data_IF_741128449037
#
_entry.id   IF_741128449037
#
_cell.length_a   1.000
_cell.length_b   1.000
_cell.length_c   1.000
_cell.angle_alpha   90.00
_cell.angle_beta   90.00
_cell.angle_gamma   90.00
#
_symmetry.space_group_name_H-M   'P 1'
#
loop_
_entity.id
_entity.type
_entity.pdbx_description
1 polymer ?
#
# COMPACT_ATOMS: atom_id res chain seq x y z
N UNK A 1 31.16 -21.35 14.54
CA UNK A 1 29.45 -21.65 15.11
C UNK A 1 28.58 -20.38 14.79
N UNK A 2 28.93 -20.45 13.37
CA UNK A 2 27.48 -19.61 12.79
C UNK A 2 26.07 -20.35 12.94
N UNK A 3 25.31 -19.96 13.73
CA UNK A 3 23.95 -20.32 14.06
C UNK A 3 23.18 -20.04 12.66
N UNK A 4 22.91 -20.94 11.72
CA UNK A 4 21.85 -20.82 10.96
C UNK A 4 20.26 -19.69 11.24
N UNK A 5 19.97 -18.82 11.15
CA UNK A 5 18.79 -18.25 11.35
C UNK A 5 17.95 -19.10 11.45
N UNK A 6 17.48 -19.08 12.51
CA UNK A 6 16.48 -20.96 12.66
C UNK A 6 15.35 -19.75 11.99
N UNK A 7 15.03 -21.03 11.30
CA UNK A 7 13.78 -21.23 10.07
C UNK A 7 12.49 -21.10 10.85
N UNK A 8 11.74 -20.22 11.54
CA UNK A 8 10.66 -20.52 12.42
C UNK A 8 9.67 -21.49 12.21
N UNK A 9 9.57 -22.82 13.26
CA UNK A 9 8.96 -23.80 12.11
C UNK A 9 7.61 -23.40 11.84
N UNK A 10 7.08 -23.94 10.43
CA UNK A 10 6.18 -24.23 9.95
C UNK A 10 4.59 -23.91 10.84
N UNK A 11 4.43 -24.62 11.93
CA UNK A 11 3.57 -24.73 12.70
C UNK A 11 3.52 -23.40 13.37
N UNK A 12 4.42 -22.96 13.76
CA UNK A 12 4.40 -21.49 14.61
C UNK A 12 3.97 -20.44 14.05
N UNK A 13 4.50 -20.57 13.07
CA UNK A 13 3.85 -19.96 11.70
C UNK A 13 2.42 -19.56 11.50
N UNK A 14 2.00 -20.97 11.13
CA UNK A 14 0.80 -20.78 11.11
C UNK A 14 -0.42 -20.68 12.53
N UNK A 15 0.29 -20.66 13.95
CA UNK A 15 0.12 -20.32 14.73
C UNK A 15 -0.60 -19.15 14.81
N UNK A 16 0.61 -18.18 14.79
CA UNK A 16 0.96 -16.72 14.56
C UNK A 16 -0.37 -16.09 13.92
N UNK A 17 -0.01 -16.78 12.36
CA UNK A 17 -1.14 -16.45 11.82
C UNK A 17 -2.78 -16.33 11.98
N UNK A 18 -2.74 -17.39 12.72
CA UNK A 18 -4.24 -18.06 12.74
C UNK A 18 -4.51 -16.71 14.08
N UNK A 19 -3.62 -16.10 14.76
CA UNK A 19 -3.51 -15.50 16.00
C UNK A 19 -3.98 -14.09 15.32
N UNK A 20 -3.45 -13.43 14.83
CA UNK A 20 -3.64 -12.57 13.90
C UNK A 20 -4.83 -12.13 13.55
N UNK A 21 -5.47 -13.08 12.73
CA UNK A 21 -6.53 -13.14 11.83
C UNK A 21 -7.56 -13.33 12.98
N UNK A 22 -7.47 -13.75 14.30
CA UNK A 22 -8.46 -14.05 15.26
C UNK A 22 -8.67 -12.74 15.97
N UNK A 23 -7.68 -12.10 16.50
CA UNK A 23 -7.41 -10.57 17.09
C UNK A 23 -8.00 -10.09 16.38
N UNK A 24 -7.94 -9.49 14.90
CA UNK A 24 -8.88 -8.33 14.13
C UNK A 24 -9.98 -8.82 13.79
N UNK A 25 -10.49 -10.47 13.87
CA UNK A 25 -12.06 -10.20 13.23
C UNK A 25 -12.98 -10.28 14.71
N UNK A 26 -12.17 -10.50 16.25
CA UNK A 26 -12.67 -9.84 17.84
C UNK A 26 -12.74 -8.44 17.18
N UNK A 27 -12.07 -7.64 17.03
CA UNK A 27 -12.24 -6.03 17.09
C UNK A 27 -12.98 -6.06 15.85
N UNK A 28 -13.18 -6.87 14.53
CA UNK A 28 -14.27 -6.15 13.58
C UNK A 28 -13.01 -5.33 12.25
N UNK A 29 -11.66 -5.48 12.19
CA UNK A 29 -10.69 -5.37 11.96
C UNK A 29 -10.70 -3.88 11.83
N UNK A 30 -11.39 -3.05 13.24
CA UNK A 30 -11.23 -1.78 13.26
C UNK A 30 -9.90 -1.51 14.22
N UNK A 31 -9.23 -0.57 14.28
CA UNK A 31 -7.58 -0.03 14.71
C UNK A 31 -7.86 1.35 14.72
N UNK A 32 -6.75 1.81 15.45
CA UNK A 32 -6.43 3.57 15.51
C UNK A 32 -5.08 3.48 14.61
N UNK A 33 -5.71 4.66 13.97
CA UNK A 33 -4.34 5.17 12.59
C UNK A 33 -3.53 6.03 13.23
N UNK A 34 -1.91 6.16 12.91
CA UNK A 34 -1.31 7.47 13.12
C UNK A 34 -2.02 8.97 12.62
N UNK A 35 -2.78 8.86 12.21
CA UNK A 35 -3.56 9.99 11.21
C UNK A 35 -4.69 10.09 11.60
N UNK A 36 -5.62 9.05 12.71
CA UNK A 36 -7.04 9.56 12.50
C UNK A 36 -7.38 10.75 14.05
N UNK A 37 -6.58 10.95 14.72
CA UNK A 37 -6.80 11.80 15.89
C UNK A 37 -8.10 12.96 15.67
N UNK A 38 -8.27 13.55 14.38
CA UNK A 38 -9.10 14.29 14.50
C UNK A 38 -10.74 14.21 14.27
N UNK A 39 -10.67 12.45 14.86
CA UNK A 39 -12.03 11.99 14.81
C UNK A 39 -12.59 11.93 16.53
N UNK A 40 -11.75 12.59 17.04
CA UNK A 40 -12.60 12.40 18.73
C UNK A 40 -13.47 13.92 18.48
N UNK A 41 -14.51 14.05 19.31
CA UNK A 41 -15.29 14.49 19.65
C UNK A 41 -15.09 16.05 19.98
N UNK A 42 -13.99 15.88 21.16
CA UNK A 42 -13.87 16.40 22.21
C UNK A 42 -13.03 17.93 21.20
N UNK A 43 -11.81 17.31 20.17
CA UNK A 43 -11.07 18.75 19.54
C UNK A 43 -12.07 18.86 18.62
N UNK A 44 -12.94 18.24 17.57
CA UNK A 44 -14.00 18.70 16.49
C UNK A 44 -14.32 19.92 17.59
N UNK A 45 -14.85 19.82 18.37
CA UNK A 45 -15.86 20.55 18.40
C UNK A 45 -15.76 21.91 18.92
N UNK A 46 -14.34 22.17 19.30
CA UNK A 46 -13.43 23.55 19.96
C UNK A 46 -13.56 24.47 17.88
N UNK A 47 -13.33 25.80 18.50
CA UNK A 47 -13.43 26.76 17.11
C UNK A 47 -11.65 25.96 16.75
N UNK A 48 -10.76 25.58 17.27
CA UNK A 48 -9.54 25.41 16.95
C UNK A 48 -9.54 23.89 15.45
N UNK A 49 -10.55 23.56 15.99
CA UNK A 49 -10.87 22.78 14.62
C UNK A 49 -10.37 23.48 13.18
N UNK A 50 -11.18 24.54 13.18
CA UNK A 50 -10.70 24.93 11.81
C UNK A 50 -9.62 25.37 11.49
N UNK A 51 -8.52 26.02 12.41
CA UNK A 51 -7.11 26.09 12.01
C UNK A 51 -6.79 24.63 11.69
N UNK A 52 -5.83 24.64 10.60
CA UNK A 52 -5.18 23.71 9.68
C UNK A 52 -4.08 23.04 10.78
N UNK A 53 -3.64 24.14 11.09
CA UNK A 53 -1.80 24.43 12.08
C UNK A 53 -2.44 23.82 13.33
N UNK A 54 -3.44 23.76 13.79
CA UNK A 54 -4.46 23.36 15.35
C UNK A 54 -4.08 22.27 14.56
N UNK A 55 -4.82 21.47 13.59
CA UNK A 55 -5.72 20.27 13.49
C UNK A 55 -4.32 19.31 13.41
N UNK A 56 -3.43 19.89 12.34
CA UNK A 56 -1.90 19.15 12.21
C UNK A 56 -1.17 18.95 13.63
N UNK A 57 -0.96 20.12 14.64
CA UNK A 57 -0.52 20.31 15.88
C UNK A 57 -1.22 19.30 17.00
N UNK A 58 -2.48 18.99 16.53
CA UNK A 58 -3.44 17.82 17.55
C UNK A 58 -3.11 16.52 16.84
N UNK A 59 -2.80 16.27 15.63
CA UNK A 59 -2.73 14.95 14.93
C UNK A 59 -1.35 14.30 15.74
N UNK A 60 -0.20 15.25 15.77
CA UNK A 60 0.83 15.19 15.84
C UNK A 60 0.97 14.90 17.91
N UNK A 61 0.62 15.36 18.32
CA UNK A 61 0.06 14.98 19.46
C UNK A 61 -0.38 13.52 20.02
N UNK A 62 -1.83 13.49 19.71
CA UNK A 62 -2.50 12.29 19.29
C UNK A 62 -1.41 11.07 18.92
N UNK A 63 -0.32 11.27 17.90
CA UNK A 63 0.41 10.20 17.28
C UNK A 63 1.52 9.84 18.20
N UNK A 64 2.22 11.37 18.87
CA UNK A 64 3.41 10.70 19.63
C UNK A 64 3.16 10.87 21.28
N UNK A 65 2.12 10.67 21.95
CA UNK A 65 1.83 10.80 23.32
C UNK A 65 1.95 8.51 23.34
N UNK A 66 3.00 8.85 24.34
CA UNK A 66 3.26 7.39 25.39
C UNK A 66 2.30 6.78 25.67
N UNK A 67 0.97 7.26 25.46
CA UNK A 67 -0.59 6.58 26.02
C UNK A 67 -1.95 6.80 24.83
N UNK A 68 -2.23 6.15 24.74
CA UNK A 68 -3.84 6.49 23.82
C UNK A 68 -4.58 6.90 24.30
N UNK A 69 -4.26 8.50 23.72
CA UNK A 69 -4.98 9.74 24.05
C UNK A 69 -6.93 9.30 23.79
N UNK A 70 -7.05 9.10 22.66
CA UNK A 70 -8.23 8.93 21.94
C UNK A 70 -9.42 8.31 22.50
N UNK A 71 -9.05 7.20 23.62
CA UNK A 71 -10.51 6.86 24.63
C UNK A 71 -11.02 8.19 25.27
N UNK A 72 -9.96 9.11 25.67
CA UNK A 72 -10.26 10.16 26.28
C UNK A 72 -10.92 11.49 25.70
N UNK A 73 -11.08 11.16 24.57
CA UNK A 73 -11.62 12.18 23.44
C UNK A 73 -12.73 11.67 22.84
N UNK A 74 -13.48 10.39 22.95
CA UNK A 74 -14.63 9.62 22.90
C UNK A 74 -14.12 8.87 21.25
N UNK A 75 -13.26 8.99 21.14
CA UNK A 75 -12.79 8.50 19.90
C UNK A 75 -13.23 6.97 19.89
N UNK A 76 -13.37 6.40 18.58
CA UNK A 76 -13.42 5.18 18.90
C UNK A 76 -12.27 4.26 17.27
N UNK A 77 -12.24 3.29 17.47
CA UNK A 77 -11.56 2.62 16.06
C UNK A 77 -12.31 2.80 15.04
N UNK A 78 -11.83 2.35 14.22
CA UNK A 78 -12.44 2.73 12.70
C UNK A 78 -11.79 1.62 11.66
N UNK A 79 -12.47 1.27 11.00
CA UNK A 79 -12.21 -0.04 10.14
C UNK A 79 -11.95 0.72 8.75
N UNK A 80 -10.23 0.46 8.75
CA UNK A 80 -9.50 1.07 7.08
C UNK A 80 -9.69 0.50 6.09
N UNK A 81 -10.02 0.71 4.42
CA UNK A 81 -10.21 -0.24 3.89
C UNK A 81 -8.75 -0.90 3.15
N UNK A 82 -7.97 -0.05 3.07
CA UNK A 82 -6.03 -0.20 3.33
C UNK A 82 -5.77 -1.81 4.38
N UNK A 83 -6.58 -1.56 5.40
CA UNK A 83 -6.70 -2.70 6.42
C UNK A 83 -6.77 -3.99 6.25
N UNK A 84 -8.12 -4.14 5.31
CA UNK A 84 -9.14 -5.39 5.28
C UNK A 84 -8.46 -5.51 4.15
N UNK A 85 -7.99 -4.58 2.96
CA UNK A 85 -7.26 -4.98 1.43
C UNK A 85 -6.19 -6.24 2.76
N UNK A 86 -5.39 -5.72 3.11
CA UNK A 86 -4.22 -6.37 3.34
C UNK A 86 -4.72 -7.62 4.05
N UNK A 87 -5.79 -7.69 4.70
CA UNK A 87 -6.16 -9.05 5.33
C UNK A 87 -6.92 -9.90 4.45
N UNK A 88 -7.87 -9.37 3.24
CA UNK A 88 -8.20 -10.66 2.11
C UNK A 88 -6.75 -10.56 1.81
N UNK A 89 -6.03 -10.33 0.91
CA UNK A 89 -4.68 -10.49 0.65
C UNK A 89 -4.05 -11.69 0.99
N UNK A 90 -3.56 -11.27 2.39
CA UNK A 90 -3.34 -12.55 3.61
C UNK A 90 -3.86 -14.17 3.14
N UNK A 91 -5.71 -13.78 3.12
CA UNK A 91 -6.61 -14.95 3.22
C UNK A 91 -6.33 -15.82 1.93
N UNK A 92 -6.43 -14.87 0.70
CA UNK A 92 -6.23 -15.38 -0.39
C UNK A 92 -4.73 -16.07 -0.97
N UNK A 93 -3.99 -15.66 -0.43
CA UNK A 93 -2.82 -16.42 0.02
C UNK A 93 -2.51 -17.38 0.50
N UNK A 94 -2.68 -17.36 1.91
CA UNK A 94 -2.95 -18.64 2.58
C UNK A 94 -4.06 -19.69 2.16
N UNK A 95 -4.77 -19.74 1.53
CA UNK A 95 -6.10 -20.25 0.94
C UNK A 95 -5.16 -21.37 -0.17
N UNK A 96 -3.93 -20.01 -1.02
CA UNK A 96 -3.56 -21.16 -2.20
C UNK A 96 -1.74 -21.66 -1.68
N UNK A 97 -1.80 -21.28 -0.34
CA UNK A 97 -0.50 -21.96 0.35
C UNK A 97 -0.59 -23.64 0.67
N UNK A 98 0.20 -24.61 0.16
CA UNK A 98 0.28 -25.81 0.31
C UNK A 98 -0.48 -26.40 -0.52
N UNK A 99 -0.71 -25.86 -1.89
CA UNK A 99 -1.19 -27.14 -2.86
C UNK A 99 -2.91 -28.13 -2.57
N UNK A 100 -2.58 -28.91 -2.93
CA UNK A 100 -3.88 -29.72 -3.16
C UNK A 100 -4.46 -30.40 -1.90
N UNK A 101 -3.07 -30.18 -1.00
CA UNK A 101 -3.45 -30.80 0.70
C UNK A 101 -3.59 -29.98 1.42
N UNK A 102 -4.08 -28.58 0.69
CA UNK A 102 -4.35 -27.63 1.98
C UNK A 102 -5.66 -28.07 2.34
N UNK A 103 -5.53 -28.47 3.89
CA UNK A 103 -6.56 -28.69 4.37
C UNK A 103 -7.70 -27.69 5.04
N UNK A 104 -7.04 -26.61 5.17
CA UNK A 104 -7.39 -25.19 5.75
C UNK A 104 -7.90 -24.37 4.30
N UNK A 105 -7.62 -24.50 3.26
CA UNK A 105 -7.79 -23.29 2.12
C UNK A 105 -9.01 -23.17 2.40
N UNK A 106 -10.46 -24.09 2.30
CA UNK A 106 -11.64 -23.43 2.30
C UNK A 106 -12.04 -22.14 3.57
N UNK A 107 -11.42 -22.57 4.29
CA UNK A 107 -11.60 -21.67 5.36
C UNK A 107 -11.10 -20.00 5.08
N UNK A 108 -9.81 -20.36 4.59
CA UNK A 108 -8.93 -19.27 4.08
C UNK A 108 -10.04 -18.28 2.76
N UNK A 109 -10.24 -19.30 2.24
CA UNK A 109 -11.23 -18.60 1.08
C UNK A 109 -12.61 -17.88 1.26
N UNK A 110 -13.03 -18.76 2.88
CA UNK A 110 -14.49 -18.11 3.07
C UNK A 110 -13.95 -16.85 4.07
N UNK A 111 -12.73 -16.54 5.19
CA UNK A 111 -12.41 -15.47 5.54
C UNK A 111 -12.26 -14.36 4.00
N UNK A 112 -11.54 -14.38 3.03
CA UNK A 112 -11.23 -13.67 1.81
C UNK A 112 -11.93 -13.13 1.77
N UNK A 113 -13.62 -14.15 1.24
CA UNK A 113 -14.79 -13.52 0.36
C UNK A 113 -15.44 -12.59 1.52
N UNK A 114 -15.24 -13.12 2.67
CA UNK A 114 -15.91 -11.75 3.36
C UNK A 114 -15.63 -11.05 3.94
N UNK A 115 -13.75 -10.80 4.07
CA UNK A 115 -13.18 -9.81 3.57
C UNK A 115 -13.74 -8.54 2.13
N UNK A 116 -13.69 -9.58 1.38
CA UNK A 116 -13.87 -8.71 0.09
C UNK A 116 -14.87 -8.18 -0.05
N UNK A 117 -16.18 -8.77 0.14
CA UNK A 117 -17.23 -8.04 0.43
C UNK A 117 -17.75 -7.34 1.74
N UNK A 118 -16.84 -7.41 2.88
CA UNK A 118 -16.87 -6.34 3.82
C UNK A 118 -16.23 -4.48 3.05
N UNK A 119 -14.97 -5.24 2.24
CA UNK A 119 -13.95 -3.99 1.36
C UNK A 119 -15.00 -2.94 0.57
N UNK A 120 -15.81 -3.80 -0.20
CA UNK A 120 -16.48 -3.21 -1.34
C UNK A 120 -17.75 -2.57 -0.23
N UNK A 121 -18.29 -3.06 0.68
CA UNK A 121 -19.15 -2.24 1.69
C UNK A 121 -18.42 -0.67 2.02
N UNK A 122 -17.65 -0.96 2.17
CA UNK A 122 -16.73 0.57 2.57
C UNK A 122 -16.16 1.30 1.86
N UNK A 123 -16.65 1.52 0.04
CA UNK A 123 -16.31 2.27 -0.75
C UNK A 123 -16.76 3.83 -0.43
N UNK A 124 -16.51 4.61 -0.98
CA UNK A 124 -16.49 6.28 -0.62
C UNK A 124 -17.94 6.27 -1.01
N UNK A 125 -18.25 7.06 -0.47
CA UNK A 125 -20.03 7.80 -0.77
C UNK A 125 -19.53 8.90 -1.80
N UNK A 126 -20.78 8.76 -2.98
CA UNK A 126 -20.93 9.73 -3.70
C UNK A 126 -19.89 10.12 -4.88
N UNK A 127 -19.54 8.63 -5.03
CA UNK A 127 -18.46 8.72 -6.73
C UNK A 127 -19.05 7.30 -7.06
N UNK A 128 -19.11 7.16 -8.19
CA UNK A 128 -19.97 6.37 -9.61
C UNK A 128 -19.11 4.95 -9.49
N UNK A 129 -17.26 5.33 -9.75
CA UNK A 129 -16.57 3.92 -9.72
C UNK A 129 -16.42 3.59 -8.34
N UNK A 130 -15.54 2.32 -8.14
CA UNK A 130 -15.17 1.97 -6.99
C UNK A 130 -14.11 2.60 -6.12
N UNK A 131 -14.09 2.78 -5.16
CA UNK A 131 -13.01 3.76 -5.02
C UNK A 131 -12.82 3.57 -2.82
N UNK A 132 -11.35 4.07 -2.58
CA UNK A 132 -11.88 4.09 -0.99
C UNK A 132 -10.84 5.14 -0.73
N UNK A 133 -11.58 5.61 0.68
CA UNK A 133 -10.75 6.59 1.51
C UNK A 133 -10.10 6.32 2.89
N UNK A 134 -9.95 7.49 3.63
CA UNK A 134 -9.79 7.41 5.27
C UNK A 134 -11.27 7.31 5.68
N UNK A 135 -11.32 6.65 6.66
CA UNK A 135 -12.81 6.81 7.34
C UNK A 135 -12.54 8.00 8.43
N UNK A 136 -11.71 8.72 7.77
CA UNK A 136 -11.20 10.15 8.96
C UNK A 136 -10.88 11.35 8.66
N UNK A 137 -11.09 12.52 9.25
CA UNK A 137 -10.32 13.92 8.42
C UNK A 137 -8.68 13.46 8.78
N UNK A 138 -8.20 13.70 7.47
CA UNK A 138 -6.64 13.96 7.90
C UNK A 138 -6.05 15.84 7.29
N UNK A 139 -5.33 15.98 7.71
CA UNK A 139 -4.41 17.67 8.26
C UNK A 139 -2.98 16.87 7.70
N UNK A 140 -2.64 17.06 6.40
CA UNK A 140 -1.23 16.64 6.35
C UNK A 140 -0.85 17.81 6.06
N UNK A 141 0.46 18.58 5.70
CA UNK A 141 1.48 19.12 5.61
C UNK A 141 0.98 20.22 4.52
N UNK A 142 0.08 19.42 3.42
CA UNK A 142 0.50 20.01 2.31
C UNK A 142 -0.98 20.20 2.13
N UNK A 143 -2.22 19.42 2.64
CA UNK A 143 -3.76 19.64 1.97
C UNK A 143 -4.39 19.10 3.43
N UNK A 144 -5.47 19.33 2.97
CA UNK A 144 -6.72 18.68 3.57
C UNK A 144 -7.03 17.62 3.18
N UNK A 145 -7.55 16.58 3.63
CA UNK A 145 -8.52 15.27 3.07
C UNK A 145 -9.68 15.22 4.13
N UNK A 146 -10.72 15.19 4.12
CA UNK A 146 -12.35 15.01 4.51
C UNK A 146 -12.20 13.63 4.76
N UNK A 147 -12.92 12.85 5.45
CA UNK A 147 -13.44 11.61 6.01
C UNK A 147 -14.10 11.65 4.73
N UNK A 148 -13.98 9.65 4.00
CA UNK A 148 -14.43 9.07 2.80
C UNK A 148 -13.74 9.89 1.47
N UNK A 149 -13.22 11.17 1.34
CA UNK A 149 -12.89 11.34 0.05
C UNK A 149 -11.55 10.19 -0.03
N UNK A 150 -11.77 9.63 -1.21
CA UNK A 150 -10.96 8.75 -2.07
C UNK A 150 -9.64 9.34 -1.66
N UNK A 151 -8.52 8.07 -1.86
CA UNK A 151 -7.49 8.18 -2.40
C UNK A 151 -6.83 7.10 -3.04
N UNK A 152 -5.49 7.55 -3.63
CA UNK A 152 -5.04 6.59 -4.29
C UNK A 152 -4.33 4.99 -3.15
N UNK A 153 -4.07 5.25 -2.04
CA UNK A 153 -3.17 4.08 -1.51
C UNK A 153 -4.83 3.32 -0.71
N UNK A 154 -5.74 4.06 -0.48
CA UNK A 154 -6.76 2.58 -0.11
C UNK A 154 -7.10 2.08 -1.50
N UNK A 155 -7.20 2.82 -2.48
CA UNK A 155 -7.64 1.97 -3.61
C UNK A 155 -7.05 1.09 -4.40
N UNK A 156 -5.87 1.49 -4.49
CA UNK A 156 -4.83 0.42 -4.99
C UNK A 156 -5.06 -0.94 -4.08
N UNK A 157 -4.71 -0.64 -2.96
CA UNK A 157 -4.67 -1.49 -2.27
C UNK A 157 -6.42 -2.33 -2.09
N UNK A 158 -7.12 -1.41 -2.29
CA UNK A 158 -8.69 -2.42 -2.69
C UNK A 158 -8.29 -3.30 -4.02
N UNK A 159 -8.21 -2.63 -4.84
CA UNK A 159 -7.93 -3.02 -5.86
C UNK A 159 -6.86 -4.78 -6.11
N UNK A 160 -6.05 -4.68 -5.38
CA UNK A 160 -4.81 -5.46 -5.03
C UNK A 160 -5.74 -6.82 -4.48
N UNK A 161 -6.49 -6.33 -3.35
CA UNK A 161 -7.22 -7.81 -2.81
C UNK A 161 -8.31 -8.02 -3.68
N UNK A 162 -8.94 -7.95 -4.38
CA UNK A 162 -9.94 -8.60 -5.68
C UNK A 162 -9.00 -8.97 -6.58
N UNK A 163 -7.90 -8.86 -7.19
CA UNK A 163 -7.17 -9.35 -7.61
C UNK A 163 -6.28 -10.35 -7.57
N UNK A 164 -6.56 -10.67 -6.24
CA UNK A 164 -5.63 -11.70 -5.66
C UNK A 164 -6.71 -13.24 -5.42
N UNK A 165 -8.36 -12.71 -5.63
CA UNK A 165 -9.15 -13.53 -5.63
C UNK A 165 -8.88 -14.89 -6.35
N UNK A 166 -9.03 -15.81 -6.07
CA UNK A 166 -8.68 -16.93 -7.22
C UNK A 166 -9.69 -18.36 -7.57
N UNK A 167 -11.06 -17.96 -7.15
CA UNK A 167 -12.13 -18.65 -6.67
C UNK A 167 -13.10 -18.37 -7.95
N UNK A 168 -13.30 -17.64 -8.89
CA UNK A 168 -13.37 -17.32 -10.41
C UNK A 168 -15.35 -16.21 -9.92
N UNK A 169 -15.04 -16.03 -9.17
CA UNK A 169 -16.46 -14.75 -8.29
C UNK A 169 -16.56 -13.24 -9.11
N UNK A 170 -17.49 -13.04 -9.38
CA UNK A 170 -18.07 -11.52 -9.73
C UNK A 170 -17.11 -10.24 -9.44
N UNK A 171 -15.90 -10.35 -8.86
CA UNK A 171 -14.71 -9.60 -8.42
C UNK A 171 -14.19 -9.06 -9.54
N UNK A 172 -14.12 -9.16 -10.44
CA UNK A 172 -13.61 -9.26 -11.83
C UNK A 172 -13.38 -8.03 -12.23
N UNK A 173 -14.49 -7.54 -11.96
CA UNK A 173 -14.82 -5.94 -12.74
C UNK A 173 -14.32 -4.56 -11.35
N UNK A 174 -13.63 -4.88 -10.27
CA UNK A 174 -13.45 -4.17 -9.35
C UNK A 174 -12.15 -3.36 -9.23
N UNK A 175 -11.19 -4.34 -10.08
CA UNK A 175 -9.94 -3.55 -10.25
C UNK A 175 -9.70 -2.55 -11.31
N UNK A 176 -10.81 -2.89 -12.59
CA UNK A 176 -11.07 -1.88 -13.68
C UNK A 176 -12.18 -0.63 -13.03
N UNK A 177 -13.05 -1.17 -12.62
CA UNK A 177 -13.28 0.20 -11.89
C UNK A 177 -12.77 1.55 -10.64
N UNK A 178 -11.93 0.59 -10.34
CA UNK A 178 -10.54 1.28 -9.97
C UNK A 178 -9.74 2.38 -10.45
N UNK A 179 -9.25 1.49 -11.45
CA UNK A 179 -8.50 2.14 -12.50
C UNK A 179 -8.97 3.19 -13.32
N UNK A 180 -10.21 2.80 -13.55
CA UNK A 180 -11.11 4.10 -14.37
C UNK A 180 -11.26 5.68 -13.38
N UNK A 181 -11.43 5.07 -11.91
CA UNK A 181 -11.26 5.98 -10.66
C UNK A 181 -10.11 6.74 -10.74
N UNK A 182 -8.78 6.47 -10.77
CA UNK A 182 -8.02 6.96 -10.76
C UNK A 182 -7.45 7.64 -12.55
N UNK A 183 -7.92 6.73 -13.42
CA UNK A 183 -7.85 7.97 -14.92
C UNK A 183 -8.60 9.06 -14.50
N UNK A 184 -9.83 9.43 -14.24
CA UNK A 184 -10.80 10.44 -14.27
C UNK A 184 -10.57 11.14 -13.73
N UNK A 185 -9.55 11.02 -12.04
CA UNK A 185 -9.72 11.77 -10.52
C UNK A 185 -8.23 12.02 -10.30
N UNK A 186 -7.87 11.30 -11.02
CA UNK A 186 -6.43 11.04 -9.61
C UNK A 186 -4.96 11.67 -10.94
N UNK A 187 -5.62 11.20 -12.34
CA UNK A 187 -4.68 11.86 -13.25
C UNK A 187 -4.14 12.94 -13.51
N UNK A 188 -3.32 13.50 -13.54
CA UNK A 188 -3.14 15.02 -13.86
C UNK A 188 -1.66 14.92 -15.49
N UNK A 189 -1.85 16.10 -15.93
CA UNK A 189 -0.66 15.70 -16.79
C UNK A 189 -0.18 17.54 -16.95
N UNK A 190 1.26 17.51 -16.70
CA UNK A 190 2.04 18.61 -16.27
C UNK A 190 2.59 18.77 -17.11
N UNK A 191 3.34 19.82 -18.07
CA UNK A 191 4.41 20.18 -19.11
C UNK A 191 4.44 19.18 -20.03
N UNK A 192 3.14 18.24 -20.68
CA UNK A 192 3.19 17.13 -21.34
C UNK A 192 3.56 15.76 -20.44
N UNK A 193 3.88 15.61 -19.44
CA UNK A 193 3.98 14.65 -18.46
C UNK A 193 2.85 14.38 -17.13
N UNK A 194 2.33 12.77 -17.89
CA UNK A 194 1.46 12.74 -17.05
C UNK A 194 1.99 12.09 -15.51
N UNK A 195 1.47 12.31 -14.35
CA UNK A 195 1.47 11.62 -12.94
C UNK A 195 0.13 11.29 -12.39
N UNK A 196 0.39 10.72 -11.58
CA UNK A 196 -1.13 10.20 -10.19
C UNK A 196 -1.02 10.82 -9.17
N UNK A 197 -2.14 11.86 -9.05
CA UNK A 197 -2.03 12.38 -7.30
C UNK A 197 -2.69 11.28 -6.19
N UNK A 198 -2.24 11.66 -5.02
CA UNK A 198 -2.83 11.34 -3.72
C UNK A 198 -4.30 11.10 -3.85
N UNK A 199 -4.71 11.64 -3.95
CA UNK A 199 -6.74 12.43 -3.61
C UNK A 199 -7.16 13.68 -5.04
N UNK A 200 -8.29 13.50 -4.98
CA UNK A 200 -8.59 14.24 -5.75
C UNK A 200 -8.57 15.87 -5.52
N UNK A 201 -8.41 16.25 -4.64
CA UNK A 201 -8.31 17.53 -3.78
C UNK A 201 -6.72 18.36 -3.89
N UNK A 202 -5.71 17.48 -4.85
CA UNK A 202 -4.37 18.06 -4.51
C UNK A 202 -3.86 17.78 -5.49
N UNK A 203 -2.71 18.44 -5.86
CA UNK A 203 -1.50 18.03 -6.83
C UNK A 203 -0.47 17.68 -6.60
N UNK A 204 0.08 17.11 -5.54
CA UNK A 204 1.23 16.78 -4.81
C UNK A 204 1.79 15.84 -5.50
N UNK A 205 3.05 15.32 -5.99
CA UNK A 205 3.47 14.76 -6.78
C UNK A 205 4.56 13.48 -5.50
N UNK A 206 4.37 12.80 -5.56
CA UNK A 206 4.44 11.94 -4.16
C UNK A 206 4.61 10.51 -5.02
N UNK A 207 5.85 10.22 -4.96
CA UNK A 207 6.38 8.67 -5.87
C UNK A 207 5.74 7.47 -5.76
N UNK A 208 5.35 6.97 -4.25
CA UNK A 208 4.96 5.66 -3.87
C UNK A 208 3.33 6.05 -4.62
N UNK A 209 2.82 7.19 -4.43
CA UNK A 209 1.55 7.13 -4.95
C UNK A 209 1.49 7.13 -6.35
N UNK A 210 2.22 7.87 -7.00
CA UNK A 210 2.53 7.71 -8.19
C UNK A 210 2.79 6.30 -9.16
N UNK A 211 3.31 5.81 -8.60
CA UNK A 211 3.90 4.54 -9.45
C UNK A 211 3.16 3.08 -8.71
N UNK A 212 2.56 3.30 -7.61
CA UNK A 212 1.44 2.05 -7.25
C UNK A 212 -0.05 2.54 -8.79
N UNK A 213 -0.07 3.97 -8.38
CA UNK A 213 -1.14 3.62 -9.46
C UNK A 213 -0.65 3.81 -11.12
N UNK A 214 0.39 3.50 -11.01
CA UNK A 214 0.89 3.46 -12.61
C UNK A 214 0.82 1.71 -12.94
N UNK A 215 1.17 1.41 -11.84
CA UNK A 215 1.38 -0.35 -11.66
C UNK A 215 0.01 -0.98 -11.72
N UNK A 216 -0.93 -0.23 -10.99
CA UNK A 216 -2.33 -0.64 -11.16
C UNK A 216 -3.31 -0.13 -12.35
N UNK A 217 -2.52 0.74 -12.69
CA UNK A 217 -3.30 1.30 -14.78
C UNK A 217 -2.87 -0.11 -15.80
N UNK A 218 -1.12 -0.08 -15.65
CA UNK A 218 -0.78 -1.24 -16.43
C UNK A 218 -1.81 -2.82 -15.93
N UNK A 219 -1.77 -2.98 -14.63
CA UNK A 219 -2.53 -4.51 -14.96
C UNK A 219 -4.02 -4.15 -15.56
N UNK A 220 -4.54 -3.48 -14.88
CA UNK A 220 -5.79 -2.98 -15.87
C UNK A 220 -5.30 -3.05 -17.50
N UNK A 221 -4.65 -2.42 -17.87
CA UNK A 221 -4.72 -2.16 -19.29
C UNK A 221 -4.65 -3.82 -19.65
N UNK A 222 -3.12 -4.72 -19.35
CA UNK A 222 -3.43 -5.82 -19.66
C UNK A 222 -4.49 -7.06 -19.86
N UNK A 223 -4.93 -6.55 -18.57
CA UNK A 223 -6.53 -7.35 -18.96
C UNK A 223 -7.42 -6.74 -19.85
N UNK A 224 -7.71 -5.76 -19.85
CA UNK A 224 -8.68 -4.84 -20.74
C UNK A 224 -8.46 -4.28 -22.37
N UNK A 225 -7.15 -4.79 -22.17
CA UNK A 225 -6.31 -4.57 -24.03
C UNK A 225 -6.58 -3.21 -24.19
N UNK A 226 -6.84 -1.90 -23.16
CA UNK A 226 -6.73 -0.55 -23.35
C UNK A 226 -5.54 0.03 -23.35
N UNK A 227 -5.73 0.71 -24.59
CA UNK A 227 -4.13 1.68 -24.79
C UNK A 227 -3.87 2.91 -23.69
N UNK A 228 -5.04 3.78 -24.01
CA UNK A 228 -5.32 4.45 -23.18
C UNK A 228 -4.23 4.34 -21.64
N UNK A 229 -4.67 3.21 -21.09
CA UNK A 229 -4.49 2.80 -19.98
C UNK A 229 -3.07 2.82 -19.87
N UNK A 230 -2.73 2.08 -20.86
CA UNK A 230 -1.05 1.43 -21.23
C UNK A 230 -0.03 2.70 -21.07
N UNK A 231 -0.54 3.41 -21.79
CA UNK A 231 0.49 5.03 -22.39
C UNK A 231 0.09 5.83 -20.63
N UNK A 232 -0.68 5.74 -19.99
CA UNK A 232 -0.55 6.70 -19.10
C UNK A 232 0.07 6.23 -17.97
N UNK A 233 0.36 4.92 -18.06
CA UNK A 233 0.76 4.03 -17.08
C UNK A 233 2.36 4.48 -17.19
N UNK A 234 2.90 3.92 -18.08
CA UNK A 234 4.01 4.22 -19.16
C UNK A 234 4.86 5.25 -18.75
N UNK A 235 3.88 6.35 -19.33
CA UNK A 235 4.01 8.22 -18.64
C UNK A 235 3.80 8.37 -17.21
N UNK A 236 3.29 7.96 -16.86
CA UNK A 236 3.61 8.13 -15.02
C UNK A 236 5.00 7.34 -14.33
N UNK A 237 4.59 6.18 -14.75
CA UNK A 237 6.07 5.27 -14.32
C UNK A 237 6.85 5.44 -14.51
N UNK A 238 7.52 6.85 -16.28
CA UNK A 238 8.26 7.57 -16.78
C UNK A 238 8.88 8.46 -15.59
N UNK A 239 7.74 9.49 -15.55
CA UNK A 239 7.60 10.54 -14.54
C UNK A 239 8.74 10.45 -12.95
N UNK A 240 8.30 8.96 -12.61
CA UNK A 240 9.15 8.55 -11.52
C UNK A 240 10.43 8.22 -11.48
N UNK A 241 10.69 7.72 -12.60
CA UNK A 241 11.62 7.58 -12.76
C UNK A 241 12.98 8.13 -13.32
N UNK A 242 12.60 9.18 -14.03
CA UNK A 242 13.44 10.36 -14.84
C UNK A 242 14.04 11.32 -13.45
N UNK A 243 12.81 11.45 -12.49
CA UNK A 243 13.32 11.98 -10.92
C UNK A 243 14.15 11.28 -10.33
N UNK A 244 14.46 9.95 -9.99
CA UNK A 244 15.32 9.21 -9.84
C UNK A 244 16.82 10.13 -9.28
N UNK A 245 17.27 10.05 -8.11
CA UNK A 245 18.64 10.89 -7.81
C UNK A 245 19.54 9.77 -8.44
N UNK A 246 20.56 10.60 -9.33
CA UNK A 246 21.89 10.08 -9.49
C UNK A 246 22.68 8.92 -8.20
N UNK A 247 22.07 8.89 -6.77
CA UNK A 247 22.30 8.53 -5.51
C UNK A 247 21.20 6.86 -5.99
N UNK A 248 20.55 6.76 -6.67
CA UNK A 248 19.43 5.68 -6.35
C UNK A 248 18.40 6.42 -5.41
N UNK A 249 18.37 7.23 -4.87
CA UNK A 249 17.41 7.27 -3.75
C UNK A 249 16.03 8.60 -4.56
N UNK A 250 14.71 8.31 -3.71
CA UNK A 250 14.22 9.01 -4.12
C UNK A 250 13.42 9.73 -2.97
N UNK A 251 13.09 11.07 -3.03
CA UNK A 251 12.28 11.79 -2.19
C UNK A 251 10.87 11.42 -1.57
N UNK A 252 10.33 11.51 -0.76
CA UNK A 252 8.86 10.77 -0.54
C UNK A 252 7.98 11.53 -1.49
N UNK A 253 8.30 13.14 -1.80
CA UNK A 253 7.75 13.44 -3.16
C UNK A 253 8.81 14.85 -3.27
N UNK A 254 7.98 15.52 -4.07
CA UNK A 254 8.54 17.03 -5.22
C UNK A 254 8.65 18.08 -4.36
N UNK A 255 8.12 18.31 -3.45
CA UNK A 255 7.61 19.63 -2.24
C UNK A 255 8.67 19.84 -1.34
N UNK A 256 9.37 20.79 -1.02
CA UNK A 256 10.06 21.13 0.19
C UNK A 256 10.09 20.28 0.97
N UNK A 257 8.86 20.31 1.77
CA UNK A 257 8.08 19.90 2.77
C UNK A 257 7.91 18.47 2.69
N UNK A 258 8.12 17.75 1.41
CA UNK A 258 8.05 16.08 1.94
C UNK A 258 9.79 15.66 0.71
N UNK A 259 10.60 16.18 1.45
CA UNK A 259 11.93 15.57 0.30
C UNK A 259 12.56 14.86 1.50
N UNK A 260 12.10 13.93 2.31
CA UNK A 260 12.71 12.96 3.18
C UNK A 260 13.17 12.18 2.15
N UNK A 261 13.15 11.05 2.83
CA UNK A 261 13.76 9.77 2.21
C UNK A 261 13.87 8.60 2.91
N UNK A 262 13.06 7.41 3.10
CA UNK A 262 12.59 6.56 3.95
C UNK A 262 12.39 5.04 3.16
N UNK A 263 12.42 3.93 4.03
CA UNK A 263 12.79 2.97 4.02
C UNK A 263 11.34 2.56 2.89
N UNK A 264 10.25 2.65 3.86
CA UNK A 264 8.99 1.64 3.17
C UNK A 264 8.48 2.16 1.51
N UNK A 265 8.60 3.74 1.37
CA UNK A 265 8.24 4.67 0.64
C UNK A 265 9.17 3.69 -0.67
N UNK A 266 10.42 3.88 -0.17
CA UNK A 266 11.45 3.41 -1.30
C UNK A 266 10.92 2.15 -1.60
N UNK A 267 10.86 1.00 -0.70
CA UNK A 267 10.24 -0.04 -1.35
C UNK A 267 8.74 -0.43 -1.84
N UNK A 268 8.09 0.80 -1.59
CA UNK A 268 7.13 0.74 -2.90
C UNK A 268 7.11 1.57 -3.89
N UNK A 269 8.04 2.25 -4.08
CA UNK A 269 8.35 2.03 -5.80
C UNK A 269 9.16 1.11 -6.18
N UNK A 270 9.81 0.68 -5.60
CA UNK A 270 10.73 -0.85 -6.21
C UNK A 270 9.43 -2.07 -6.32
N UNK A 271 8.80 -2.00 -5.26
CA UNK A 271 7.69 -3.20 -5.79
C UNK A 271 6.93 -2.74 -7.22
N UNK A 272 6.33 -1.39 -7.16
CA UNK A 272 6.06 -0.88 -7.97
C UNK A 272 6.49 -1.29 -9.04
N UNK A 273 7.42 -0.27 -9.51
CA UNK A 273 8.03 -0.65 -10.86
C UNK A 273 8.54 -1.98 -10.97
N UNK A 274 9.11 -3.19 -10.81
CA UNK A 274 8.67 -4.54 -10.90
C UNK A 274 7.72 -5.21 -11.36
N UNK A 275 6.08 -4.55 -10.68
CA UNK A 275 5.03 -4.70 -10.92
C UNK A 275 4.93 -4.50 -12.73
N UNK A 276 5.04 -3.07 -12.94
CA UNK A 276 4.91 -2.74 -14.14
C UNK A 276 5.88 -3.65 -15.12
N UNK A 277 7.72 -3.81 -14.87
CA UNK A 277 8.27 -4.02 -15.47
C UNK A 277 7.72 -5.43 -16.12
N UNK A 278 7.09 -6.91 -14.86
CA UNK A 278 6.22 -7.98 -15.24
C UNK A 278 5.12 -7.50 -16.09
N UNK A 279 4.58 -6.73 -15.71
CA UNK A 279 2.99 -6.98 -16.22
C UNK A 279 3.29 -6.36 -17.83
N UNK A 280 4.42 -5.52 -18.15
CA UNK A 280 3.91 -4.86 -19.71
C UNK A 280 5.49 -5.31 -20.22
N UNK A 281 6.65 -6.15 -19.31
CA UNK A 281 7.65 -6.44 -20.30
C UNK A 281 8.51 -5.12 -21.08
N UNK A 282 8.54 -4.19 -20.45
CA UNK A 282 9.20 -3.23 -20.42
C UNK A 282 10.42 -2.77 -19.68
N UNK A 283 11.18 -3.10 -20.14
CA UNK A 283 12.88 -3.33 -19.58
C UNK A 283 13.26 -2.14 -19.73
N UNK A 284 12.79 -0.82 -20.34
CA UNK A 284 13.53 0.26 -20.44
C UNK A 284 13.82 0.97 -19.20
N UNK A 285 13.13 0.53 -17.90
CA UNK A 285 13.20 1.37 -17.14
C UNK A 285 14.15 0.46 -15.82
N UNK A 286 14.63 -0.59 -16.19
CA UNK A 286 15.93 -1.61 -15.51
C UNK A 286 17.11 -1.17 -15.10
N UNK A 287 17.96 -0.04 -15.50
CA UNK A 287 18.81 0.38 -14.90
C UNK A 287 18.47 1.33 -13.68
N UNK A 288 16.86 1.96 -13.69
CA UNK A 288 16.99 2.64 -12.64
C UNK A 288 16.30 1.87 -11.83
N UNK A 289 15.71 0.86 -11.90
CA UNK A 289 14.69 -0.03 -10.68
C UNK A 289 16.50 -0.85 -9.71
N UNK A 290 17.61 -1.08 -11.00
CA UNK A 290 19.00 -1.63 -10.19
C UNK A 290 19.48 -0.36 -9.20
N UNK A 291 19.57 0.57 -9.61
CA UNK A 291 20.13 1.77 -9.02
C UNK A 291 19.47 1.86 -7.37
N UNK A 292 18.18 2.03 -8.01
CA UNK A 292 17.51 2.01 -6.75
C UNK A 292 17.51 1.56 -5.70
N UNK A 293 17.27 -0.11 -5.96
CA UNK A 293 17.41 -1.02 -4.87
C UNK A 293 18.37 -1.03 -4.39
N UNK A 294 19.65 -1.07 -4.85
CA UNK A 294 20.82 -1.19 -4.53
C UNK A 294 20.96 -0.31 -3.58
N UNK A 295 20.79 1.19 -3.64
CA UNK A 295 20.97 2.22 -3.16
C UNK A 295 20.06 1.59 -1.62
N UNK A 296 18.42 1.09 -2.08
CA UNK A 296 17.53 0.57 -0.74
C UNK A 296 18.30 -0.30 0.25
N UNK A 297 19.10 -1.28 -0.59
CA UNK A 297 19.49 -2.59 0.05
C UNK A 297 20.86 -2.30 0.92
N UNK A 298 21.42 -1.35 0.31
CA UNK A 298 22.98 -0.66 1.33
C UNK A 298 22.95 0.25 1.97
N UNK A 299 21.70 0.97 2.14
CA UNK A 299 21.66 2.05 2.72
C UNK A 299 20.71 1.93 4.45
N UNK A 300 19.44 1.22 3.81
CA UNK A 300 18.17 1.12 5.30
C UNK A 300 18.33 -0.15 5.93
N UNK A 301 19.45 -1.12 5.67
CA UNK A 301 19.67 -2.16 6.66
C UNK A 301 20.93 -1.82 7.63
N UNK A 302 21.00 -2.25 9.21
CA UNK A 302 21.82 -2.81 9.93
C UNK A 302 22.04 -4.35 9.41
N UNK A 303 23.93 -4.26 9.98
CA UNK A 303 24.45 -5.69 9.58
C UNK A 303 23.46 -6.78 10.23
N UNK A 304 22.60 -6.53 11.24
CA UNK A 304 21.66 -7.91 11.57
C UNK A 304 20.89 -7.76 10.74
N UNK A 305 20.54 -7.10 9.74
CA UNK A 305 18.60 -7.15 8.86
C UNK A 305 18.02 -6.04 9.68
N UNK A 306 18.45 -5.14 10.24
CA UNK A 306 17.52 -4.59 11.02
C UNK A 306 17.26 -3.41 9.96
N UNK A 307 15.83 -3.27 9.67
CA UNK A 307 15.44 -1.74 8.84
C UNK A 307 15.55 -0.53 9.78
N UNK A 308 16.29 0.49 9.09
CA UNK A 308 15.98 1.61 9.42
C UNK A 308 15.00 2.66 9.39
N UNK A 309 14.36 3.72 9.50
CA UNK A 309 13.23 4.12 9.10
C UNK A 309 13.55 5.32 8.08
N UNK A 310 14.61 6.37 8.39
CA UNK A 310 15.04 7.14 7.38
C UNK A 310 16.61 6.82 6.27
N UNK A 311 16.83 7.33 5.72
CA UNK A 311 18.30 7.11 4.78
C UNK A 311 19.83 7.42 6.15
N UNK A 312 19.16 8.44 6.83
CA UNK A 312 20.30 9.36 7.57
C UNK A 312 19.81 9.07 9.42
N UNK A 313 18.64 8.18 9.24
CA UNK A 313 18.63 7.41 10.64
C UNK A 313 18.01 6.19 11.00
N UNK A 314 18.07 5.23 12.18
CA UNK A 314 17.67 4.38 12.27
C UNK A 314 16.29 4.11 13.18
N UNK A 315 16.18 4.91 14.14
CA UNK A 315 14.59 5.37 14.70
C UNK A 315 13.82 6.25 13.75
N UNK A 316 12.77 6.00 14.32
CA UNK A 316 12.09 4.79 15.06
C UNK A 316 12.30 3.62 14.42
N UNK A 317 12.33 2.36 15.17
CA UNK A 317 12.07 0.95 14.82
C UNK A 317 10.58 1.41 14.35
N UNK A 318 10.01 0.91 13.08
CA UNK A 318 8.84 0.78 12.79
C UNK A 318 8.73 -0.54 11.98
N UNK A 319 7.22 -0.95 12.38
CA UNK A 319 6.95 -2.62 11.68
C UNK A 319 6.67 -2.39 10.26
N UNK A 320 6.44 -1.21 9.49
CA UNK A 320 5.90 -1.43 8.24
C UNK A 320 7.44 -1.37 7.17
N UNK A 321 8.35 -0.72 8.51
CA UNK A 321 10.02 -1.26 7.41
C UNK A 321 10.38 -2.20 7.11
N UNK A 322 9.89 -3.19 8.42
CA UNK A 322 10.06 -4.66 8.06
C UNK A 322 9.05 -5.54 7.70
N UNK A 323 8.01 -5.01 7.49
CA UNK A 323 6.84 -5.82 6.28
C UNK A 323 7.30 -5.57 4.81
N UNK A 324 7.27 -4.34 4.79
CA UNK A 324 7.74 -3.85 3.54
C UNK A 324 9.25 -4.50 3.11
N UNK A 325 10.40 -4.31 3.62
CA UNK A 325 11.42 -5.21 2.98
C UNK A 325 11.30 -6.48 2.79
N UNK A 326 10.26 -7.22 3.65
CA UNK A 326 10.01 -8.72 3.34
C UNK A 326 9.43 -8.70 2.04
N UNK A 327 8.64 -7.98 1.71
CA UNK A 327 7.92 -8.02 0.15
C UNK A 327 8.60 -7.47 -0.76
N UNK A 328 10.21 -6.32 -1.01
CA UNK A 328 10.60 -5.75 -1.24
C UNK A 328 11.50 -6.68 -1.92
N UNK A 329 12.33 -7.44 -1.10
CA UNK A 329 12.92 -8.66 -1.46
C UNK A 329 12.31 -10.30 -2.07
N UNK A 330 11.11 -10.06 -1.91
CA UNK A 330 10.66 -11.48 -2.01
C UNK A 330 9.78 -10.86 -4.01
N UNK A 331 10.06 -9.24 -4.37
CA UNK A 331 9.99 -9.06 -5.31
C UNK A 331 10.49 -9.21 -6.44
N UNK A 332 12.08 -9.25 -5.96
CA UNK A 332 12.67 -10.14 -6.77
C UNK A 332 13.41 -8.86 -7.78
N UNK A 333 13.22 -8.08 -7.11
CA UNK A 333 14.07 -6.94 -8.42
C UNK A 333 14.93 -6.98 -9.48
N UNK A 334 16.17 -7.75 -8.82
CA UNK A 334 17.40 -8.06 -9.09
C UNK A 334 17.65 -9.84 -9.96
N UNK A 335 16.50 -10.17 -10.22
CA UNK A 335 16.52 -12.07 -10.53
C UNK A 335 17.27 -12.38 -9.14
N UNK A 336 17.34 -12.01 -8.19
CA UNK A 336 18.13 -13.08 -7.30
C UNK A 336 17.49 -14.11 -6.80
N UNK A 337 17.29 -15.08 -7.55
CA UNK A 337 16.61 -16.37 -7.06
C UNK A 337 16.36 -16.75 -5.78
N UNK A 338 14.95 -16.03 -5.81
CA UNK A 338 13.75 -16.30 -4.80
C UNK A 338 12.64 -16.72 -5.37
N UNK A 339 12.59 -17.46 -5.61
CA UNK A 339 11.00 -17.59 -7.07
C UNK A 339 9.64 -18.08 -5.94
N UNK A 340 9.22 -17.21 -5.71
CA UNK A 340 8.16 -17.26 -4.47
C UNK A 340 6.61 -16.32 -5.29
N UNK A 341 6.82 -15.96 -6.69
CA UNK A 341 5.61 -15.16 -7.12
C UNK A 341 5.69 -15.27 -9.05
N UNK A 342 5.68 -17.09 -9.45
CA UNK A 342 5.22 -17.70 -10.10
C UNK A 342 3.54 -17.62 -10.25
N UNK A 343 2.51 -17.57 -10.85
CA UNK A 343 0.98 -18.66 -10.70
C UNK A 343 1.58 -20.09 -10.96
N UNK A 344 0.83 -20.71 -10.14
CA UNK A 344 0.97 -22.14 -10.40
C UNK A 344 0.17 -22.40 -11.83
N UNK A 345 1.22 -22.82 -12.74
CA UNK A 345 0.45 -23.35 -14.30
C UNK A 345 0.03 -24.52 -13.83
N UNK A 346 -0.85 -24.87 -14.59
CA UNK A 346 -1.91 -26.09 -14.60
C UNK A 346 -0.94 -27.03 -15.42
N UNK A 347 -0.79 -28.24 -14.83
CA UNK A 347 -0.08 -29.68 -15.20
C UNK A 347 -1.30 -30.15 -15.89
N UNK A 348 -0.74 -30.68 -17.32
CA UNK A 348 -1.40 -31.28 -17.93
C UNK A 348 -0.13 -32.65 -18.33
N UNK A 349 -0.72 -33.49 -17.68
CA UNK A 349 -0.19 -34.86 -18.28
C UNK A 349 -0.90 -35.81 -17.73
#
# INVERSE_FOLDING_TARGET
>A
MTTEPGRVPDAELRRILNLIYDDAERDGFAGWDPYDGLNGRLFRSTPLFRIPFARQAWIQLVKRAPFNLRPLTFQKPEVLAKGVSLFAMGAWRLAGAGGVDNTDAPRWRARGAALLTRLESLRSPGWDEICWGYPYDWQSRAFFQPRDCPNLICSVFGAMAFERRTDGGDAAAIPDEVARFVMQTLSRTEDGIGYITYTPTTNTRVHNVNMLGAALLARSAKRTGNARLADFARESMRFSVDLLKPNGSWPYGESPNQAWVDNFHTGYNLVALEDYRRTTGDTSMDPALERAYRYWDTTFFKPDGAPSYYDNSHWPIDIHCSAQAILTWLADPMGAGLDVLGPVGTGDS
#
